data_IF_367917697994
#
_entry.id   IF_367917697994
#
_cell.length_a   1.000
_cell.length_b   1.000
_cell.length_c   1.000
_cell.angle_alpha   90.00
_cell.angle_beta   90.00
_cell.angle_gamma   90.00
#
_symmetry.space_group_name_H-M   'P 1'
#
loop_
_entity.id
_entity.type
_entity.pdbx_description
1 polymer ?
#
# COMPACT_ATOMS: atom_id res chain seq x y z
N UNK A 1 -37.54 -44.59 -38.97
CA UNK A 1 -36.78 -44.25 -38.43
C UNK A 1 -35.23 -44.23 -37.89
N UNK A 2 -34.78 -42.79 -37.23
CA UNK A 2 -33.41 -42.00 -37.90
C UNK A 2 -32.70 -43.00 -36.85
N UNK A 3 -31.46 -42.47 -37.56
CA UNK A 3 -30.00 -41.59 -37.35
C UNK A 3 -29.24 -43.06 -37.88
N UNK A 4 -28.09 -42.64 -38.57
CA UNK A 4 -26.85 -42.89 -39.08
C UNK A 4 -25.88 -42.00 -37.66
N UNK A 5 -25.06 -42.79 -37.10
CA UNK A 5 -24.17 -42.36 -36.22
C UNK A 5 -22.94 -42.31 -36.97
N UNK A 6 -22.41 -40.96 -37.08
CA UNK A 6 -21.16 -40.45 -37.75
C UNK A 6 -21.07 -40.12 -36.46
N UNK A 7 -19.33 -40.54 -35.53
CA UNK A 7 -18.53 -40.30 -34.53
C UNK A 7 -17.55 -39.85 -35.50
N UNK A 8 -17.29 -38.27 -35.32
CA UNK A 8 -16.23 -37.65 -35.85
C UNK A 8 -15.47 -37.08 -34.87
N UNK A 9 -14.61 -37.81 -34.19
CA UNK A 9 -13.12 -37.60 -32.96
C UNK A 9 -12.47 -36.52 -34.18
N UNK A 10 -12.55 -35.34 -33.88
CA UNK A 10 -11.24 -34.07 -34.13
C UNK A 10 -10.82 -33.87 -33.48
N UNK A 11 -9.85 -34.20 -33.38
CA UNK A 11 -8.10 -34.35 -32.73
C UNK A 11 -7.67 -32.65 -32.23
N UNK A 12 -7.95 -32.10 -31.05
CA UNK A 12 -7.55 -30.50 -30.55
C UNK A 12 -5.90 -30.66 -30.84
N UNK A 13 -5.36 -29.94 -32.10
CA UNK A 13 -4.17 -29.88 -31.49
C UNK A 13 -4.19 -28.59 -30.84
N UNK A 14 -3.36 -28.87 -29.82
CA UNK A 14 -2.64 -27.46 -29.09
C UNK A 14 -1.58 -27.24 -29.28
N UNK A 15 -1.59 -26.04 -30.22
CA UNK A 15 -0.20 -25.48 -30.51
C UNK A 15 -0.06 -24.34 -29.21
N UNK A 16 0.77 -24.60 -28.32
CA UNK A 16 1.29 -23.58 -27.46
C UNK A 16 2.10 -22.35 -28.09
N UNK A 17 1.38 -21.43 -28.28
CA UNK A 17 1.80 -19.74 -28.57
C UNK A 17 2.15 -19.64 -26.92
N UNK A 18 3.87 -19.88 -26.57
CA UNK A 18 3.92 -19.50 -25.33
C UNK A 18 4.57 -17.50 -25.18
N UNK A 19 3.53 -16.89 -24.86
CA UNK A 19 3.27 -15.18 -25.21
C UNK A 19 4.61 -15.13 -24.26
N UNK A 20 5.48 -14.33 -25.29
CA UNK A 20 5.88 -12.78 -24.87
C UNK A 20 6.20 -12.89 -23.68
N UNK A 21 8.00 -12.53 -23.44
CA UNK A 21 8.01 -12.46 -21.91
C UNK A 21 8.33 -10.42 -21.83
N UNK A 22 7.49 -10.55 -20.37
CA UNK A 22 6.93 -9.10 -19.99
C UNK A 22 8.53 -8.39 -19.72
N UNK A 23 8.45 -7.14 -20.61
CA UNK A 23 9.85 -6.28 -20.47
C UNK A 23 8.70 -5.07 -19.79
N UNK A 24 9.37 -4.16 -18.89
CA UNK A 24 9.05 -3.37 -18.08
C UNK A 24 9.33 -3.43 -16.28
N UNK A 25 10.28 -3.35 -15.88
CA UNK A 25 10.74 -2.86 -14.53
C UNK A 25 10.99 -1.02 -15.33
N UNK A 26 10.44 -0.33 -15.40
CA UNK A 26 10.75 1.12 -14.88
C UNK A 26 10.52 1.65 -13.77
N UNK A 27 11.66 1.66 -12.84
CA UNK A 27 11.55 1.72 -11.91
C UNK A 27 11.82 3.22 -12.16
N UNK A 28 10.77 4.40 -12.15
CA UNK A 28 11.17 5.63 -11.64
C UNK A 28 10.97 5.97 -10.46
N UNK A 29 13.15 6.03 -10.60
CA UNK A 29 13.31 6.95 -9.45
C UNK A 29 13.20 8.47 -9.58
N UNK A 30 11.76 9.28 -9.27
CA UNK A 30 11.70 10.49 -9.19
C UNK A 30 12.04 11.31 -8.29
N UNK A 31 13.49 11.67 -8.20
CA UNK A 31 14.49 12.38 -8.13
C UNK A 31 13.83 13.63 -8.01
N UNK A 32 13.40 14.45 -6.87
CA UNK A 32 13.17 15.15 -6.32
C UNK A 32 13.94 16.47 -6.81
N UNK A 33 13.43 17.55 -8.03
CA UNK A 33 13.47 18.89 -7.53
C UNK A 33 14.95 19.44 -7.36
N UNK A 34 15.47 20.20 -8.69
CA UNK A 34 16.82 21.33 -8.70
C UNK A 34 16.45 22.38 -8.22
N UNK A 35 16.35 22.62 -7.00
CA UNK A 35 16.20 24.19 -6.40
C UNK A 35 16.94 25.49 -7.12
N UNK A 36 17.08 25.72 -7.95
CA UNK A 36 17.80 26.62 -8.02
C UNK A 36 17.73 27.96 -7.17
N UNK A 37 18.88 28.32 -6.71
CA UNK A 37 19.02 29.18 -5.62
C UNK A 37 19.59 30.28 -6.34
N UNK A 38 19.01 31.34 -6.20
CA UNK A 38 19.36 32.84 -7.06
C UNK A 38 19.77 33.84 -5.98
N UNK A 39 20.83 33.91 -5.68
CA UNK A 39 21.69 34.28 -4.88
C UNK A 39 21.63 36.27 -5.32
N UNK A 40 20.36 36.62 -4.53
CA UNK A 40 20.51 38.15 -4.81
C UNK A 40 20.89 38.55 -3.55
N UNK A 41 22.82 39.06 -3.91
CA UNK A 41 23.31 40.12 -3.07
C UNK A 41 22.61 41.28 -2.00
N UNK A 42 22.65 40.73 -0.84
CA UNK A 42 21.83 42.18 0.06
C UNK A 42 22.88 42.40 1.32
N UNK A 43 23.84 43.51 0.94
CA UNK A 43 24.60 44.49 1.57
C UNK A 43 23.55 44.50 2.99
N UNK A 44 23.86 43.68 3.98
CA UNK A 44 23.22 44.22 5.30
C UNK A 44 24.22 44.27 6.30
N UNK A 45 24.34 45.68 6.69
CA UNK A 45 25.24 45.89 7.87
C UNK A 45 25.22 45.30 8.45
N UNK A 46 25.93 44.48 8.97
CA UNK A 46 26.15 43.50 10.43
C UNK A 46 26.34 44.19 11.65
N UNK A 47 25.23 45.15 11.98
CA UNK A 47 25.00 45.04 13.54
C UNK A 47 24.62 44.09 13.99
N UNK A 48 25.43 42.90 14.10
CA UNK A 48 24.91 41.84 15.16
C UNK A 48 24.50 42.26 16.72
N UNK A 49 23.69 42.03 16.99
CA UNK A 49 23.08 41.77 18.35
C UNK A 49 24.32 40.71 18.73
N UNK A 50 24.82 40.68 20.00
CA UNK A 50 25.14 39.54 20.46
C UNK A 50 24.05 38.58 20.76
N UNK A 51 24.16 37.28 19.78
CA UNK A 51 23.61 35.94 20.04
C UNK A 51 23.95 35.50 21.79
N UNK A 52 23.07 35.83 22.72
CA UNK A 52 22.98 34.80 24.14
C UNK A 52 23.82 33.70 24.12
N UNK A 53 25.50 34.25 24.25
CA UNK A 53 26.13 33.03 24.54
C UNK A 53 25.51 32.01 25.91
N UNK A 54 25.46 30.50 25.46
CA UNK A 54 24.04 29.97 26.13
C UNK A 54 25.49 29.94 27.39
N UNK A 55 24.15 30.68 28.32
CA UNK A 55 25.10 30.56 29.67
C UNK A 55 25.99 29.34 30.47
N UNK A 56 26.24 28.63 30.11
CA UNK A 56 27.27 26.94 30.25
C UNK A 56 27.99 26.65 29.25
N UNK A 57 28.89 26.86 29.76
CA UNK A 57 30.15 26.18 28.65
C UNK A 57 30.07 24.89 29.59
N UNK A 58 29.68 23.85 28.95
CA UNK A 58 29.97 22.39 29.02
C UNK A 58 30.86 22.16 28.43
N UNK A 59 32.44 22.40 29.06
CA UNK A 59 33.45 21.23 28.36
C UNK A 59 33.28 20.26 28.37
N UNK A 60 33.57 19.74 26.94
CA UNK A 60 34.08 18.42 26.61
C UNK A 60 34.93 17.38 27.49
N UNK A 61 34.55 16.82 28.67
CA UNK A 61 35.16 15.70 29.43
C UNK A 61 35.37 14.14 28.69
N UNK A 62 36.17 13.97 28.90
CA UNK A 62 36.46 12.56 28.90
C UNK A 62 35.42 11.34 29.83
N UNK A 63 35.09 11.86 30.44
CA UNK A 63 34.42 11.21 31.61
C UNK A 63 32.88 12.43 32.07
N UNK A 64 32.15 12.76 31.11
CA UNK A 64 31.33 13.37 30.71
C UNK A 64 30.09 13.24 31.97
N UNK A 65 29.39 14.33 32.90
CA UNK A 65 28.87 14.66 33.46
C UNK A 65 27.36 13.66 33.73
N UNK A 66 27.23 12.81 34.66
CA UNK A 66 26.15 11.73 34.55
C UNK A 66 24.76 12.43 34.50
N UNK A 67 24.62 12.22 33.15
CA UNK A 67 23.23 12.71 33.06
C UNK A 67 22.07 12.35 33.54
N UNK A 68 20.57 12.97 33.90
CA UNK A 68 19.55 12.08 34.77
C UNK A 68 19.28 10.96 33.68
N UNK A 69 18.88 9.99 34.56
CA UNK A 69 18.04 8.77 33.84
C UNK A 69 17.13 9.18 33.42
N UNK A 70 16.73 9.01 32.34
CA UNK A 70 15.27 9.24 31.43
C UNK A 70 14.92 7.97 31.42
N UNK A 71 14.09 7.48 32.69
CA UNK A 71 13.36 5.91 32.46
C UNK A 71 12.53 5.57 31.84
N UNK A 72 12.38 5.02 30.51
CA UNK A 72 10.99 4.35 29.51
C UNK A 72 10.17 4.21 30.02
N UNK A 73 8.91 5.24 31.23
CA UNK A 73 7.69 4.42 31.56
C UNK A 73 6.97 4.09 31.16
N UNK A 74 6.72 4.40 29.75
CA UNK A 74 5.88 4.05 28.56
C UNK A 74 6.27 2.64 28.28
N UNK A 75 4.85 1.81 27.88
CA UNK A 75 4.72 0.48 26.66
C UNK A 75 4.67 2.12 25.81
N UNK A 76 5.42 1.80 24.40
CA UNK A 76 5.50 2.31 23.28
C UNK A 76 4.98 1.24 21.92
N UNK A 77 3.78 1.31 21.37
CA UNK A 77 3.56 0.76 20.63
C UNK A 77 1.89 0.51 20.12
N UNK A 78 1.45 -0.22 19.50
CA UNK A 78 -0.04 -0.60 20.05
C UNK A 78 0.31 -2.09 20.77
N UNK A 79 -0.70 -2.61 21.78
CA UNK A 79 -0.33 -3.14 22.52
C UNK A 79 -1.56 -4.82 22.11
N UNK A 80 -0.97 -5.20 21.33
CA UNK A 80 -2.12 -6.51 21.21
C UNK A 80 -1.43 -7.57 22.01
N UNK A 81 -2.10 -8.14 22.13
CA UNK A 81 -2.38 -9.39 22.94
C UNK A 81 -0.95 -10.41 22.91
N UNK A 82 -0.32 -11.05 23.30
CA UNK A 82 1.03 -11.69 22.61
C UNK A 82 0.43 -13.26 22.52
N UNK A 83 -0.43 -13.92 22.19
CA UNK A 83 -1.25 -14.78 21.74
C UNK A 83 -2.15 -14.63 20.72
N UNK A 84 -2.44 -13.08 20.30
CA UNK A 84 -3.75 -12.69 18.77
C UNK A 84 -2.86 -13.79 17.82
N UNK A 85 -4.16 -13.82 16.94
CA UNK A 85 -3.98 -14.50 15.72
C UNK A 85 -3.44 -13.55 14.57
N UNK A 86 -2.48 -13.89 13.67
CA UNK A 86 -2.68 -12.46 12.37
C UNK A 86 -3.75 -11.90 11.85
N UNK A 87 -4.93 -12.85 12.05
CA UNK A 87 -6.10 -12.73 11.41
C UNK A 87 -6.86 -11.44 12.54
N UNK A 88 -6.86 -11.09 13.97
CA UNK A 88 -7.28 -10.39 14.74
C UNK A 88 -6.58 -8.88 14.55
N UNK A 89 -4.95 -9.23 14.12
CA UNK A 89 -4.46 -8.01 13.93
C UNK A 89 -5.47 -7.35 13.00
N UNK A 90 -4.85 -8.20 11.32
CA UNK A 90 -5.57 -7.87 10.39
C UNK A 90 -7.25 -6.60 10.67
N UNK A 91 -7.89 -7.15 11.44
CA UNK A 91 -9.21 -6.79 11.88
C UNK A 91 -9.38 -5.74 12.53
N UNK A 92 -8.09 -5.35 13.17
CA UNK A 92 -7.97 -4.15 13.44
C UNK A 92 -7.72 -2.62 12.42
N UNK A 93 -7.33 -3.04 11.61
CA UNK A 93 -7.03 -2.04 10.30
C UNK A 93 -8.42 -2.34 9.25
N UNK A 94 -8.70 -3.37 8.76
CA UNK A 94 -9.93 -3.74 8.04
C UNK A 94 -10.99 -3.95 8.81
N UNK A 95 -11.69 -2.87 9.48
CA UNK A 95 -13.35 -3.30 9.71
C UNK A 95 -14.26 -3.74 8.92
N UNK A 96 -15.50 -4.56 9.72
CA UNK A 96 -16.39 -4.53 8.54
C UNK A 96 -16.69 -3.76 7.41
N UNK A 97 -16.85 -2.32 8.13
CA UNK A 97 -17.61 -1.23 7.76
C UNK A 97 -16.42 -1.04 6.30
N UNK A 98 -15.56 -1.41 6.03
CA UNK A 98 -14.39 -0.74 5.34
C UNK A 98 -14.68 -2.07 4.29
N UNK A 99 -14.72 -3.51 4.94
CA UNK A 99 -14.60 -4.51 4.05
C UNK A 99 -16.48 -4.06 2.93
N UNK A 100 -16.93 -3.54 3.84
CA UNK A 100 -18.85 -3.85 3.20
C UNK A 100 -18.33 -2.32 1.56
N UNK A 101 -17.73 -1.60 2.55
CA UNK A 101 -17.51 -0.23 1.55
C UNK A 101 -17.07 -1.26 0.27
N UNK A 102 -15.52 -1.94 0.24
CA UNK A 102 -15.07 -2.27 -1.03
C UNK A 102 -16.45 -2.94 -1.81
N UNK A 103 -17.06 -3.88 -0.72
CA UNK A 103 -18.00 -4.83 -1.53
C UNK A 103 -19.10 -4.10 -2.53
N UNK A 104 -19.65 -2.67 -1.75
CA UNK A 104 -20.97 -1.59 -2.30
C UNK A 104 -20.45 -1.00 -3.65
N UNK A 105 -18.65 -0.49 -3.35
CA UNK A 105 -17.86 0.30 -4.77
C UNK A 105 -17.95 -0.56 -5.80
N UNK A 106 -17.33 -1.98 -5.36
CA UNK A 106 -16.98 -3.12 -6.53
C UNK A 106 -17.77 -3.30 -7.41
N UNK A 107 -18.86 -3.74 -6.71
CA UNK A 107 -20.57 -4.10 -7.25
C UNK A 107 -20.57 -3.18 -7.97
N UNK A 108 -21.05 -2.23 -6.96
CA UNK A 108 -21.64 -1.13 -7.97
C UNK A 108 -20.80 -0.51 -9.73
N UNK A 109 -18.92 -0.78 -9.54
CA UNK A 109 -18.85 -0.63 -10.42
C UNK A 109 -18.82 -1.41 -11.59
N UNK A 110 -18.96 -3.10 -10.94
CA UNK A 110 -19.16 -3.74 -11.92
C UNK A 110 -20.49 -3.74 -12.83
N UNK A 111 -21.36 -3.50 -11.76
CA UNK A 111 -22.51 -2.82 -13.08
C UNK A 111 -22.81 -2.07 -14.09
N UNK A 112 -21.86 -0.99 -13.41
CA UNK A 112 -21.82 0.23 -14.12
C UNK A 112 -20.76 0.05 -15.77
N UNK A 113 -19.73 -0.91 -15.35
CA UNK A 113 -19.11 -1.64 -16.54
C UNK A 113 -19.90 -2.17 -17.47
N UNK A 114 -20.89 -3.20 -17.00
CA UNK A 114 -21.19 -3.62 -17.66
C UNK A 114 -22.27 -3.39 -18.36
N UNK A 115 -23.29 -2.24 -18.21
CA UNK A 115 -24.46 -1.89 -18.86
C UNK A 115 -23.50 -0.64 -19.98
N UNK A 116 -22.57 -0.52 -19.44
CA UNK A 116 -21.54 0.57 -20.74
C UNK A 116 -21.40 -0.59 -21.86
N UNK A 117 -20.70 -1.93 -21.56
CA UNK A 117 -20.10 -2.30 -22.43
C UNK A 117 -20.81 -3.51 -23.22
N UNK A 118 -22.12 -3.77 -22.49
CA UNK A 118 -23.26 -4.05 -23.35
C UNK A 118 -23.23 -5.86 -23.30
N UNK A 119 -22.00 -6.39 -22.29
CA UNK A 119 -21.53 -7.80 -22.15
C UNK A 119 -22.73 -8.67 -21.52
N UNK A 120 -23.53 -9.33 -22.22
CA UNK A 120 -24.24 -10.45 -22.03
C UNK A 120 -23.78 -11.69 -20.74
N UNK A 121 -24.40 -10.80 -19.31
CA UNK A 121 -24.33 -11.90 -17.66
C UNK A 121 -24.93 -12.95 -17.38
N UNK A 122 -23.99 -14.33 -17.72
CA UNK A 122 -23.87 -15.31 -17.40
C UNK A 122 -22.83 -15.46 -16.34
N UNK A 123 -22.10 -14.35 -16.17
CA UNK A 123 -20.63 -15.00 -15.30
C UNK A 123 -20.54 -13.57 -14.33
N UNK A 124 -21.12 -12.61 -14.18
CA UNK A 124 -20.75 -11.64 -13.04
C UNK A 124 -21.91 -12.26 -11.98
N UNK A 125 -21.88 -13.06 -11.31
CA UNK A 125 -22.35 -13.23 -9.63
C UNK A 125 -21.81 -11.70 -8.97
N UNK A 126 -22.96 -10.98 -8.36
CA UNK A 126 -22.34 -10.06 -7.31
C UNK A 126 -21.25 -10.64 -6.37
N UNK A 127 -20.12 -10.06 -5.83
CA UNK A 127 -19.56 -10.11 -4.51
C UNK A 127 -20.41 -10.72 -3.53
N UNK A 128 -20.44 -12.04 -3.30
CA UNK A 128 -21.23 -12.37 -2.01
C UNK A 128 -20.65 -12.59 -0.73
N UNK A 129 -20.90 -12.10 0.48
CA UNK A 129 -20.22 -12.42 1.33
C UNK A 129 -19.77 -14.18 1.67
N UNK A 130 -20.84 -14.59 1.57
CA UNK A 130 -20.69 -16.27 1.60
C UNK A 130 -19.82 -17.57 1.11
N UNK A 131 -18.75 -18.06 -0.08
CA UNK A 131 -18.43 -18.59 -0.28
C UNK A 131 -17.14 -18.91 0.17
N UNK A 132 -16.89 -19.17 1.45
CA UNK A 132 -15.64 -19.45 2.72
C UNK A 132 -16.71 -20.98 3.02
N UNK A 133 -17.96 -21.20 2.96
CA UNK A 133 -18.05 -22.51 3.24
C UNK A 133 -17.95 -23.70 2.30
N UNK A 134 -16.63 -24.08 2.03
CA UNK A 134 -16.66 -25.20 1.80
C UNK A 134 -16.04 -26.58 2.76
N UNK A 135 -17.33 -27.47 2.94
CA UNK A 135 -16.97 -28.60 3.40
C UNK A 135 -15.53 -29.43 3.79
#
# INVERSE_FOLDING_TARGET
MSNLEDNDSEDIDISGDEADEVDGYTSSDETEGESEYEESGEDTNDETEPEPEPDFEMPWTQNGIPRPAFPFTSNSGVQVPAKSNPLDIFEIFFDESLINLIVEETNRFAIQYIIKNGENIRQSTPMERNEYQRN
#
